data_IF_733412042463
#
_entry.id   IF_733412042463
#
_cell.length_a   1.000
_cell.length_b   1.000
_cell.length_c   1.000
_cell.angle_alpha   90.00
_cell.angle_beta   90.00
_cell.angle_gamma   90.00
#
_symmetry.space_group_name_H-M   'P 1'
#
loop_
_entity.id
_entity.type
_entity.pdbx_description
1 polymer ?
#
# COMPACT_ATOMS: atom_id res chain seq x y z
N UNK A 1 -0.70 -11.17 -3.96
CA UNK A 1 -0.30 -9.67 -3.64
C UNK A 1 0.81 -9.42 -5.17
N UNK A 2 0.21 -8.43 -5.68
CA UNK A 2 1.08 -7.34 -6.89
C UNK A 2 1.91 -6.87 -6.46
N UNK A 3 3.77 -6.95 -6.45
CA UNK A 3 4.37 -6.56 -5.58
C UNK A 3 4.66 -5.19 -6.33
N UNK A 4 4.02 -5.00 -7.57
CA UNK A 4 4.32 -3.84 -8.46
C UNK A 4 2.83 -2.45 -8.33
N UNK A 5 1.73 -3.53 -7.88
CA UNK A 5 0.75 -2.51 -8.64
C UNK A 5 -0.13 -3.13 -7.86
N UNK A 6 -0.95 -2.19 -6.45
CA UNK A 6 -1.76 -2.64 -5.64
C UNK A 6 -3.00 -2.59 -6.21
N UNK A 7 -3.76 -3.99 -6.10
CA UNK A 7 -5.07 -4.46 -6.95
C UNK A 7 -6.20 -4.17 -5.95
N UNK A 8 -6.89 -3.07 -6.00
CA UNK A 8 -7.93 -2.62 -5.04
C UNK A 8 -9.07 -3.33 -5.37
N UNK A 9 -9.17 -3.44 -6.59
CA UNK A 9 -10.32 -4.01 -7.24
C UNK A 9 -10.24 -4.71 -8.45
N UNK A 10 -11.68 -5.52 -8.87
CA UNK A 10 -11.26 -6.64 -10.57
C UNK A 10 -11.00 -5.61 -11.34
N UNK A 11 -10.15 -6.26 -12.01
CA UNK A 11 -9.85 -5.14 -13.41
C UNK A 11 -10.89 -5.40 -14.26
N UNK A 12 -12.29 -5.81 -14.36
CA UNK A 12 -13.42 -5.61 -15.30
C UNK A 12 -13.96 -4.19 -14.56
N UNK A 13 -14.54 -3.82 -13.31
CA UNK A 13 -14.37 -2.65 -12.82
C UNK A 13 -13.51 -1.60 -13.29
N UNK A 14 -14.08 -0.94 -14.26
CA UNK A 14 -13.38 0.35 -15.11
C UNK A 14 -14.37 1.60 -14.43
N UNK A 15 -14.32 2.40 -13.51
CA UNK A 15 -14.55 3.68 -13.25
C UNK A 15 -14.25 4.64 -13.64
N UNK A 16 -14.83 5.26 -14.23
CA UNK A 16 -14.47 6.95 -15.03
C UNK A 16 -13.53 7.99 -13.91
N UNK A 17 -12.47 8.40 -14.42
CA UNK A 17 -11.08 8.92 -14.23
C UNK A 17 -11.56 9.98 -12.89
N UNK A 18 -13.23 10.63 -12.80
CA UNK A 18 -13.35 11.27 -12.15
C UNK A 18 -14.23 10.72 -10.78
N UNK A 19 -15.02 9.50 -11.01
CA UNK A 19 -15.07 8.74 -10.12
C UNK A 19 -13.74 7.77 -9.42
N UNK A 20 -13.03 7.59 -10.09
CA UNK A 20 -12.16 7.16 -8.91
C UNK A 20 -11.30 8.22 -8.21
N UNK A 21 -11.29 8.90 -8.54
CA UNK A 21 -10.91 10.47 -7.89
C UNK A 21 -11.82 10.65 -6.84
N UNK A 22 -13.00 10.67 -6.50
CA UNK A 22 -13.63 10.67 -5.87
C UNK A 22 -13.91 9.22 -4.79
N UNK A 23 -13.86 8.11 -5.44
CA UNK A 23 -13.28 7.17 -4.37
C UNK A 23 -12.16 7.03 -3.46
N UNK A 24 -11.26 7.24 -3.98
CA UNK A 24 -9.74 7.65 -3.46
C UNK A 24 -10.11 9.00 -2.19
N UNK A 25 -10.58 10.08 -2.56
CA UNK A 25 -11.26 10.64 -1.58
C UNK A 25 -11.79 10.72 -0.58
N UNK A 26 -12.77 10.05 -0.98
CA UNK A 26 -13.64 9.09 -0.01
C UNK A 26 -12.74 8.21 1.24
N UNK A 27 -12.06 7.63 0.69
CA UNK A 27 -11.44 6.54 1.03
C UNK A 27 -10.28 6.90 2.21
N UNK A 28 -9.49 7.87 1.54
CA UNK A 28 -8.41 8.80 2.11
C UNK A 28 -9.28 9.37 3.71
N UNK A 29 -10.39 10.74 3.65
CA UNK A 29 -11.49 11.02 4.32
C UNK A 29 -11.52 9.72 5.38
N UNK A 30 -12.49 8.56 5.68
CA UNK A 30 -12.14 7.48 6.07
C UNK A 30 -10.87 7.10 7.10
N UNK A 31 -9.75 6.94 5.97
CA UNK A 31 -8.76 6.28 6.87
C UNK A 31 -8.21 7.04 7.85
N UNK A 32 -8.12 8.92 7.28
CA UNK A 32 -8.09 9.74 8.44
C UNK A 32 -8.59 9.97 9.76
N UNK A 33 -9.72 9.57 9.86
CA UNK A 33 -10.57 9.48 10.76
C UNK A 33 -10.29 7.97 11.86
N UNK A 34 -9.67 7.41 11.15
CA UNK A 34 -8.68 5.63 12.71
C UNK A 34 -7.22 6.24 12.58
N UNK A 35 -7.22 6.78 13.70
CA UNK A 35 -6.04 7.31 14.17
C UNK A 35 -4.88 5.70 14.22
N UNK A 36 -5.95 4.62 14.38
CA UNK A 36 -4.83 3.57 14.48
C UNK A 36 -4.33 2.84 13.45
N UNK A 37 -4.88 3.16 12.28
CA UNK A 37 -4.89 2.93 10.85
C UNK A 37 -3.17 3.83 10.13
N UNK A 38 -4.06 5.06 10.67
CA UNK A 38 -3.11 6.18 10.02
C UNK A 38 -1.78 5.69 10.96
N UNK A 39 -1.32 5.63 11.91
CA UNK A 39 0.04 5.26 12.90
C UNK A 39 0.06 4.37 12.04
N UNK A 40 -0.64 2.66 11.97
CA UNK A 40 0.22 1.69 11.42
C UNK A 40 0.65 1.85 10.01
N UNK A 41 -0.24 2.35 9.08
CA UNK A 41 0.38 3.30 7.93
C UNK A 41 1.92 3.71 7.41
N UNK A 42 1.98 4.85 8.85
CA UNK A 42 3.23 5.61 9.39
C UNK A 42 4.23 4.56 9.48
N UNK A 43 3.84 3.45 11.09
CA UNK A 43 4.74 3.09 11.10
C UNK A 43 5.54 2.19 10.20
N UNK A 44 4.72 1.51 9.26
CA UNK A 44 4.92 0.15 8.82
C UNK A 44 5.84 1.22 6.75
N UNK A 45 5.31 2.31 6.70
CA UNK A 45 6.12 3.09 5.39
C UNK A 45 7.45 3.65 6.25
N UNK A 46 7.61 4.06 7.52
CA UNK A 46 8.66 4.62 7.75
C UNK A 46 9.90 3.93 8.58
N UNK A 47 9.45 2.51 8.99
CA UNK A 47 10.53 1.50 9.16
C UNK A 47 11.72 1.59 8.58
N UNK A 48 12.04 1.32 7.56
CA UNK A 48 12.75 1.27 6.55
C UNK A 48 14.20 2.65 6.56
N UNK A 49 13.33 3.86 6.70
CA UNK A 49 14.06 5.04 6.82
C UNK A 49 14.46 5.02 8.29
N UNK A 50 13.90 4.78 9.63
CA UNK A 50 14.29 4.86 10.90
C UNK A 50 15.59 3.38 10.78
N UNK A 51 15.67 2.48 10.47
CA UNK A 51 17.13 1.09 10.17
C UNK A 51 17.88 2.41 9.04
N UNK A 52 17.85 2.75 8.54
CA UNK A 52 18.82 3.40 7.53
C UNK A 52 19.39 4.56 8.35
N UNK A 53 18.84 5.45 9.14
CA UNK A 53 19.36 6.53 10.15
C UNK A 53 20.00 6.11 11.42
N UNK A 54 19.67 4.76 11.76
CA UNK A 54 20.08 4.06 12.79
C UNK A 54 21.28 3.15 11.80
N UNK A 55 22.23 2.53 10.92
CA UNK A 55 22.71 2.62 10.36
C UNK A 55 23.74 3.38 9.79
N UNK A 56 23.03 4.54 9.63
CA UNK A 56 24.77 5.58 9.13
C UNK A 56 24.75 6.74 10.54
N UNK A 57 24.01 6.15 11.61
CA UNK A 57 24.36 6.92 12.92
C UNK A 57 25.42 5.90 13.46
N UNK A 58 25.57 4.68 13.19
CA UNK A 58 26.49 3.88 13.73
C UNK A 58 28.27 3.48 12.44
N UNK A 59 27.44 4.17 11.65
CA UNK A 59 29.04 4.30 10.26
C UNK A 59 29.45 5.54 10.03
N UNK A 60 29.83 6.20 10.26
CA UNK A 60 30.05 7.41 9.82
C UNK A 60 31.08 7.35 8.87
N UNK A 61 30.29 8.22 7.31
CA UNK A 61 31.04 8.00 6.26
C UNK A 61 31.90 9.08 6.15
N UNK A 62 33.22 8.85 6.57
CA UNK A 62 34.72 9.96 6.05
C UNK A 62 34.39 9.48 4.66
N UNK A 63 34.33 10.33 4.34
CA UNK A 63 34.14 10.60 2.42
C UNK A 63 35.34 11.66 2.09
N UNK A 64 36.72 11.21 1.63
CA UNK A 64 37.55 12.10 0.78
C UNK A 64 37.27 11.98 -0.82
N UNK A 65 37.10 13.22 -0.83
CA UNK A 65 37.03 13.13 -2.92
C UNK A 65 38.29 12.95 -3.46
N UNK A 66 38.94 13.15 -3.15
CA UNK A 66 40.52 12.92 -3.64
C UNK A 66 40.76 11.92 -4.14
N UNK A 67 40.55 10.56 -2.94
CA UNK A 67 41.00 9.46 -2.90
C UNK A 67 40.85 8.34 -4.42
N UNK A 68 41.82 7.81 -4.89
CA UNK A 68 41.74 7.22 -5.97
C UNK A 68 40.14 5.86 -5.54
N UNK A 69 39.93 5.29 -4.66
CA UNK A 69 38.97 4.59 -3.94
C UNK A 69 37.47 5.20 -4.35
N UNK A 70 37.11 6.67 -4.27
CA UNK A 70 36.27 7.32 -4.52
C UNK A 70 35.03 6.80 -5.03
N UNK A 71 35.43 6.25 -6.33
CA UNK A 71 34.75 6.15 -7.64
C UNK A 71 34.16 4.41 -6.80
N UNK A 72 34.85 3.64 -6.56
CA UNK A 72 34.16 2.18 -5.58
C UNK A 72 33.31 2.82 -4.74
N UNK A 73 33.78 3.58 -3.36
CA UNK A 73 32.99 4.21 -2.89
C UNK A 73 31.36 4.89 -3.57
N UNK A 74 31.65 5.70 -4.25
CA UNK A 74 30.19 6.01 -5.07
C UNK A 74 29.39 4.68 -5.66
N UNK A 75 29.91 3.62 -6.03
CA UNK A 75 29.09 2.63 -6.16
C UNK A 75 28.82 2.12 -5.53
N UNK A 76 28.92 2.10 -3.99
CA UNK A 76 28.96 1.18 -3.14
C UNK A 76 27.42 2.03 -2.08
N UNK A 77 27.57 3.43 -2.22
CA UNK A 77 26.49 4.12 -2.12
C UNK A 77 25.41 3.77 -3.02
N UNK A 78 25.65 4.00 -4.35
CA UNK A 78 24.56 4.04 -5.38
C UNK A 78 23.76 2.45 -5.03
N UNK A 79 24.59 1.44 -4.97
CA UNK A 79 23.65 0.39 -5.26
C UNK A 79 22.93 -0.08 -3.45
N UNK A 80 23.74 0.78 -2.44
CA UNK A 80 23.22 1.08 -1.16
C UNK A 80 21.58 1.67 -1.09
N UNK A 81 21.96 2.94 -2.03
CA UNK A 81 20.32 3.91 -2.15
C UNK A 81 19.59 3.13 -3.27
N UNK A 82 20.06 2.12 -4.02
CA UNK A 82 19.12 1.27 -4.67
C UNK A 82 18.50 0.11 -4.15
N UNK A 83 19.00 -0.63 -3.44
CA UNK A 83 18.36 -1.67 -2.60
C UNK A 83 17.41 -0.49 -1.23
N UNK A 84 17.90 0.18 -0.34
CA UNK A 84 16.44 0.65 0.33
C UNK A 84 15.48 1.33 -0.62
N UNK A 85 15.83 1.91 -1.47
CA UNK A 85 14.42 2.10 -2.25
C UNK A 85 13.67 1.11 -2.84
N UNK A 86 14.34 -0.10 -3.11
CA UNK A 86 13.63 -1.39 -3.35
C UNK A 86 12.81 -1.03 -2.04
N UNK A 87 13.24 -1.44 -1.45
CA UNK A 87 12.84 -2.40 0.34
C UNK A 87 11.94 -1.04 0.70
N UNK A 88 12.02 0.10 0.61
CA UNK A 88 11.01 1.25 0.92
C UNK A 88 9.68 1.67 0.10
N UNK A 89 10.04 0.77 -0.88
CA UNK A 89 8.83 0.41 -2.02
C UNK A 89 8.10 -0.11 -1.58
N UNK A 90 8.72 -2.11 -0.90
CA UNK A 90 7.82 -3.20 -0.48
C UNK A 90 7.35 -2.98 0.73
N UNK A 91 7.94 -1.98 1.53
CA UNK A 91 6.96 -1.63 2.70
C UNK A 91 5.85 -0.47 2.29
N UNK A 92 6.27 0.06 1.76
CA UNK A 92 5.08 0.91 1.05
C UNK A 92 3.96 0.19 0.52
N UNK A 93 3.86 -0.74 -0.26
CA UNK A 93 2.78 -1.22 -1.07
C UNK A 93 2.47 -1.88 -0.26
N UNK A 94 2.88 -2.99 1.21
CA UNK A 94 3.04 -3.73 2.13
C UNK A 94 1.77 -2.70 2.88
N UNK A 95 2.08 -1.38 3.43
CA UNK A 95 1.47 -0.71 3.81
C UNK A 95 -0.15 -0.31 3.19
N UNK A 96 -0.03 -0.11 2.44
CA UNK A 96 -1.51 0.37 1.34
C UNK A 96 -2.16 -1.08 1.26
N UNK A 97 -1.47 -1.55 1.14
CA UNK A 97 -2.69 -3.28 1.21
C UNK A 97 -3.22 -3.54 2.72
N UNK A 98 -2.61 -3.51 3.82
CA UNK A 98 -2.73 -3.72 4.65
C UNK A 98 -3.63 -2.85 5.19
N UNK A 99 -3.86 -1.40 5.29
CA UNK A 99 -4.57 0.12 5.86
C UNK A 99 -5.43 0.01 4.98
N UNK A 100 -4.81 0.34 3.72
CA UNK A 100 -5.66 1.50 2.69
C UNK A 100 -6.20 1.06 2.31
N UNK A 101 -6.14 -0.23 1.44
CA UNK A 101 -6.80 -1.40 0.29
C UNK A 101 -8.65 -1.36 1.20
N UNK A 102 -8.62 -1.75 2.35
CA UNK A 102 -9.61 -2.16 2.67
C UNK A 102 -10.91 -0.67 2.56
N UNK A 103 -10.34 0.27 2.70
CA UNK A 103 -11.24 2.22 2.96
C UNK A 103 -11.50 2.31 1.46
N UNK A 104 -10.51 2.12 0.52
CA UNK A 104 -10.75 2.06 -0.91
C UNK A 104 -12.15 0.88 -1.11
N UNK A 105 -12.12 -0.02 -0.81
CA UNK A 105 -12.93 -1.07 -1.51
C UNK A 105 -14.06 -1.17 -0.75
N UNK A 106 -14.45 -0.35 0.62
CA UNK A 106 -15.41 0.04 0.78
C UNK A 106 -16.04 1.35 0.46
N UNK A 107 -14.96 2.52 -0.26
CA UNK A 107 -15.84 3.41 -0.69
C UNK A 107 -16.16 3.12 -1.88
N UNK A 108 -15.81 2.20 -2.78
CA UNK A 108 -16.60 1.42 -4.25
C UNK A 108 -18.10 1.06 -3.70
N UNK A 109 -17.88 -0.03 -2.96
CA UNK A 109 -19.20 -0.41 -2.33
C UNK A 109 -20.25 0.77 -2.08
N UNK A 110 -19.83 1.89 -1.46
CA UNK A 110 -20.89 2.80 -1.47
C UNK A 110 -21.30 3.59 -2.30
N UNK A 111 -20.35 3.10 -3.82
CA UNK A 111 -21.10 4.09 -4.66
C UNK A 111 -21.91 3.15 -5.76
N UNK A 112 -22.63 2.38 -4.97
CA UNK A 112 -23.67 0.95 -5.51
C UNK A 112 -22.92 -0.10 -6.08
N UNK A 113 -21.46 -0.29 -6.26
CA UNK A 113 -20.96 -1.06 -7.22
C UNK A 113 -20.56 -2.86 -5.88
N UNK A 114 -21.38 -3.73 -6.25
CA UNK A 114 -21.42 -4.75 -5.81
C UNK A 114 -19.81 -5.74 -5.70
N UNK A 115 -19.11 -5.10 -4.56
CA UNK A 115 -17.37 -5.88 -4.83
C UNK A 115 -17.00 -6.45 -3.16
N UNK A 116 -16.81 -7.26 -3.20
CA UNK A 116 -16.07 -8.13 -2.27
C UNK A 116 -15.32 -7.64 -1.34
N UNK A 117 -15.36 -6.98 0.30
CA UNK A 117 -14.19 -6.44 0.76
C UNK A 117 -13.39 -7.31 1.30
N UNK A 118 -13.17 -8.41 1.21
CA UNK A 118 -11.85 -9.18 1.32
C UNK A 118 -10.83 -9.47 -0.08
N UNK A 119 -11.23 -9.74 -1.43
CA UNK A 119 -10.05 -9.58 -2.34
C UNK A 119 -10.61 -8.62 -3.43
N UNK A 120 -11.92 -7.97 -3.22
CA UNK A 120 -12.34 -6.72 -4.29
C UNK A 120 -12.75 -7.32 -5.64
N UNK A 121 -13.17 -8.42 -5.40
CA UNK A 121 -13.95 -9.17 -7.06
C UNK A 121 -15.30 -8.59 -6.93
N UNK A 122 -15.75 -8.60 -7.99
CA UNK A 122 -17.18 -7.79 -8.28
C UNK A 122 -17.76 -9.25 -8.02
N UNK A 123 -19.15 -8.89 -7.49
CA UNK A 123 -20.04 -9.94 -7.17
C UNK A 123 -21.21 -9.43 -7.96
N UNK A 124 -21.89 -10.79 -8.42
CA UNK A 124 -22.96 -10.61 -8.76
C UNK A 124 -24.10 -10.72 -7.61
N UNK A 125 -25.65 -10.02 -7.68
CA UNK A 125 -26.75 -9.86 -7.34
C UNK A 125 -26.40 -11.03 -6.32
N UNK A 126 -26.89 -12.44 -6.80
CA UNK A 126 -27.38 -13.56 -6.25
C UNK A 126 -26.44 -14.65 -5.74
N UNK A 127 -24.99 -13.61 -5.10
CA UNK A 127 -24.41 -14.60 -4.84
C UNK A 127 -24.00 -14.76 -3.48
N UNK A 128 -24.18 -15.72 -2.67
CA UNK A 128 -24.36 -15.38 -1.21
C UNK A 128 -22.52 -15.57 -0.66
N UNK A 129 -21.99 -16.03 -1.11
CA UNK A 129 -20.31 -15.71 -1.00
C UNK A 129 -19.66 -15.52 -2.38
N UNK A 130 -18.45 -14.97 -2.02
CA UNK A 130 -17.46 -14.65 -3.03
C UNK A 130 -17.05 -15.83 -3.77
N UNK A 131 -16.60 -16.29 -5.05
CA UNK A 131 -16.39 -17.63 -5.66
C UNK A 131 -14.99 -17.28 -5.80
N UNK A 132 -14.02 -16.28 -5.47
CA UNK A 132 -12.87 -16.51 -5.24
C UNK A 132 -11.77 -16.52 -4.63
N UNK A 133 -12.43 -16.12 -3.07
CA UNK A 133 -12.22 -16.19 -1.41
C UNK A 133 -12.98 -17.03 -0.66
N UNK A 134 -14.31 -16.95 -1.43
CA UNK A 134 -15.15 -18.04 -0.05
C UNK A 134 -16.30 -16.86 0.96
N UNK A 135 -15.48 -15.80 0.79
CA UNK A 135 -15.90 -14.53 1.55
C UNK A 135 -17.81 -14.63 1.94
N UNK A 136 -18.41 -14.69 2.79
CA UNK A 136 -19.55 -14.34 2.72
C UNK A 136 -20.38 -13.31 2.53
N UNK A 137 -21.18 -12.45 1.37
CA UNK A 137 -21.85 -11.57 1.07
C UNK A 137 -22.15 -10.27 2.04
N UNK A 138 -21.94 -9.63 2.38
CA UNK A 138 -22.20 -8.59 3.81
C UNK A 138 -23.74 -8.78 4.25
N UNK A 139 -24.05 -8.77 3.45
CA UNK A 139 -25.95 -9.58 3.75
C UNK A 139 -26.12 -9.99 4.77
N UNK A 140 -25.38 -10.99 5.29
CA UNK A 140 -25.61 -11.89 6.65
C UNK A 140 -25.12 -10.89 7.62
N UNK A 141 -24.09 -10.23 7.87
CA UNK A 141 -23.70 -9.02 9.10
C UNK A 141 -25.03 -8.31 9.92
N UNK A 142 -25.93 -7.84 9.11
CA UNK A 142 -26.76 -7.13 9.88
C UNK A 142 -28.05 -7.66 10.48
N UNK A 143 -28.25 -9.06 11.27
CA UNK A 143 -29.18 -9.41 12.08
C UNK A 143 -28.08 -9.63 13.51
#
# INVERSE_FOLDING_TARGET
MNLIWPKFHDPDYRPGRLAMLRIHWKANLFMLRSARDVGLFMLVSFIPVGVLLLVLSFFPLSFDPMSPTSNSIISLILLGLLVFYLIQHVAFMIAIDLTYTPYVRSAIRRTGTPICQSCGQLLHDDVASCPECGAGSPGDAQH
#
